data_IF_257390451182
#
_entry.id   IF_257390451182
#
_cell.length_a   1.000
_cell.length_b   1.000
_cell.length_c   1.000
_cell.angle_alpha   90.00
_cell.angle_beta   90.00
_cell.angle_gamma   90.00
#
_symmetry.space_group_name_H-M   'P 1'
#
loop_
_entity.id
_entity.type
_entity.pdbx_description
1 polymer ?
#
# COMPACT_ATOMS: atom_id res chain seq x y z
N UNK A 1 -18.08 17.66 -18.64
CA UNK A 1 -17.38 16.36 -17.88
C UNK A 1 -17.44 16.35 -16.57
N UNK A 2 -17.93 15.40 -16.43
CA UNK A 2 -18.81 15.08 -15.16
C UNK A 2 -17.66 13.62 -14.38
N UNK A 3 -16.39 13.91 -13.68
CA UNK A 3 -15.79 13.00 -13.29
C UNK A 3 -16.42 12.24 -12.22
N UNK A 4 -16.89 11.23 -12.04
CA UNK A 4 -17.77 10.54 -11.39
C UNK A 4 -16.18 9.51 -10.38
N UNK A 5 -16.06 10.18 -9.13
CA UNK A 5 -15.04 9.30 -8.62
C UNK A 5 -15.46 8.38 -7.63
N UNK A 6 -15.36 7.06 -8.76
CA UNK A 6 -15.30 5.48 -8.42
C UNK A 6 -14.78 5.37 -6.76
N UNK A 7 -15.68 5.89 -5.85
CA UNK A 7 -15.22 5.35 -4.46
C UNK A 7 -14.43 4.15 -4.49
N UNK A 8 -13.72 3.35 -3.75
CA UNK A 8 -13.19 2.47 -2.99
C UNK A 8 -13.95 1.63 -2.07
N UNK A 9 -15.21 0.76 -2.06
CA UNK A 9 -15.53 -0.47 -1.11
C UNK A 9 -15.47 -0.96 -1.12
N UNK A 10 -15.00 -1.12 0.61
CA UNK A 10 -14.33 -2.51 1.25
C UNK A 10 -15.81 -3.24 1.99
N UNK A 11 -15.67 -4.42 0.72
CA UNK A 11 -16.99 -5.82 0.53
C UNK A 11 -15.94 -6.41 1.43
N UNK A 12 -16.31 -6.76 2.83
CA UNK A 12 -16.04 -7.61 3.48
C UNK A 12 -16.53 -7.56 5.35
N UNK A 13 -16.75 -8.91 6.05
CA UNK A 13 -17.14 -8.47 7.23
C UNK A 13 -16.04 -7.57 8.15
N UNK A 14 -17.01 -6.47 8.66
CA UNK A 14 -16.27 -5.80 9.68
C UNK A 14 -16.46 -6.45 10.82
N UNK A 15 -14.93 -6.66 11.47
CA UNK A 15 -14.92 -7.16 12.94
C UNK A 15 -16.07 -6.71 13.90
N UNK A 16 -16.28 -7.24 14.61
CA UNK A 16 -17.93 -6.84 15.36
C UNK A 16 -17.10 -5.28 16.62
N UNK A 17 -15.97 -5.33 16.50
CA UNK A 17 -14.98 -4.47 16.99
C UNK A 17 -15.27 -2.82 16.89
N UNK A 18 -15.51 -3.14 15.16
CA UNK A 18 -15.56 -1.97 15.13
C UNK A 18 -16.79 -0.94 14.95
N UNK A 19 -18.03 -1.49 15.67
CA UNK A 19 -19.32 -1.49 15.09
C UNK A 19 -20.16 -0.50 16.45
N UNK A 20 -19.19 -0.21 17.23
CA UNK A 20 -19.89 0.42 18.45
C UNK A 20 -18.79 1.55 19.44
N UNK A 21 -17.50 2.19 18.42
CA UNK A 21 -16.64 2.58 18.76
C UNK A 21 -15.41 3.03 17.50
N UNK A 22 -15.87 2.62 16.92
CA UNK A 22 -14.91 2.82 15.78
C UNK A 22 -13.75 3.67 15.48
N UNK A 23 -12.83 3.45 15.62
CA UNK A 23 -11.42 3.67 15.61
C UNK A 23 -11.60 5.21 14.45
N UNK A 24 -11.09 6.40 14.88
CA UNK A 24 -11.93 7.39 14.39
C UNK A 24 -10.62 7.69 13.21
N UNK A 25 -9.39 6.80 13.43
CA UNK A 25 -8.54 6.92 12.32
C UNK A 25 -8.74 6.01 11.08
N UNK A 26 -9.86 5.60 11.11
CA UNK A 26 -10.36 4.14 9.83
C UNK A 26 -10.30 5.02 8.66
N UNK A 27 -11.25 5.98 8.38
CA UNK A 27 -11.38 6.61 7.16
C UNK A 27 -9.79 6.90 6.34
N UNK A 28 -9.34 7.58 7.71
CA UNK A 28 -7.32 8.39 7.57
C UNK A 28 -6.92 7.35 6.77
N UNK A 29 -6.85 5.95 7.32
CA UNK A 29 -5.52 5.60 7.72
C UNK A 29 -5.82 4.86 5.99
N UNK A 30 -7.57 4.16 5.52
CA UNK A 30 -7.73 3.42 4.19
C UNK A 30 -7.43 5.05 3.03
N UNK A 31 -7.54 6.09 3.07
CA UNK A 31 -7.43 7.09 2.42
C UNK A 31 -5.86 7.18 2.16
N UNK A 32 -5.02 7.33 3.56
CA UNK A 32 -3.65 6.72 2.90
C UNK A 32 -3.40 5.83 2.51
N UNK A 33 -3.22 4.43 2.93
CA UNK A 33 -3.17 3.29 2.35
C UNK A 33 -3.37 3.55 0.67
N UNK A 34 -4.55 3.73 0.29
CA UNK A 34 -4.83 3.78 -1.17
C UNK A 34 -4.23 4.84 -1.54
N UNK A 35 -3.89 6.08 -0.76
CA UNK A 35 -2.85 6.99 -1.85
C UNK A 35 -1.35 6.47 -1.98
N UNK A 36 -0.43 5.86 -0.68
CA UNK A 36 0.68 5.20 -0.86
C UNK A 36 0.80 4.24 -2.10
N UNK A 37 -0.52 3.07 -1.87
CA UNK A 37 -0.31 2.15 -3.13
C UNK A 37 -0.26 2.54 -4.35
N UNK A 38 -1.49 3.91 -4.61
CA UNK A 38 -1.34 4.09 -6.07
C UNK A 38 -0.14 4.82 -6.53
N UNK A 39 0.73 5.92 -5.72
CA UNK A 39 1.88 6.45 -6.12
C UNK A 39 3.15 5.16 -6.29
N UNK A 40 2.74 4.50 -5.32
CA UNK A 40 4.14 3.19 -5.53
C UNK A 40 4.14 2.32 -6.81
N UNK A 41 2.65 2.12 -7.08
CA UNK A 41 2.51 1.05 -8.48
C UNK A 41 2.45 2.26 -9.36
N UNK A 42 2.30 3.96 -9.56
CA UNK A 42 2.49 4.89 -10.66
C UNK A 42 4.18 4.77 -10.72
N UNK A 43 4.59 4.64 -9.89
CA UNK A 43 6.07 5.01 -9.65
C UNK A 43 7.26 4.10 -9.66
N UNK A 44 6.58 2.96 -9.81
CA UNK A 44 7.63 1.96 -9.83
C UNK A 44 7.26 0.31 -10.68
N UNK A 45 8.04 -0.13 -11.05
CA UNK A 45 7.59 -1.67 -11.51
C UNK A 45 8.28 -2.36 -10.50
N UNK A 46 7.61 -3.41 -10.32
CA UNK A 46 7.14 -3.99 -8.70
C UNK A 46 7.80 -5.36 -9.82
N UNK A 47 8.69 -6.58 -9.44
CA UNK A 47 8.97 -7.92 -10.15
C UNK A 47 9.48 -8.68 -8.80
N UNK A 48 9.19 -9.49 -9.24
CA UNK A 48 8.96 -11.06 -8.11
C UNK A 48 10.90 -11.83 -8.53
N UNK A 49 11.42 -11.67 -7.31
CA UNK A 49 12.83 -11.96 -7.69
C UNK A 49 13.02 -13.58 -8.31
N UNK A 50 11.85 -14.38 -7.70
CA UNK A 50 11.90 -15.54 -8.52
C UNK A 50 10.27 -16.22 -8.90
N UNK A 51 10.01 -17.00 -10.17
CA UNK A 51 9.32 -17.42 -10.68
C UNK A 51 8.12 -18.35 -9.93
N UNK A 52 8.83 -18.74 -8.10
CA UNK A 52 7.80 -19.64 -7.52
C UNK A 52 7.06 -18.87 -7.10
N UNK A 53 5.89 -19.65 -7.12
CA UNK A 53 4.80 -18.86 -5.76
C UNK A 53 5.28 -18.59 -4.77
N UNK A 54 4.57 -17.45 -4.26
CA UNK A 54 4.58 -16.83 -3.37
C UNK A 54 3.61 -17.51 -2.20
N UNK A 55 4.39 -17.90 -0.80
CA UNK A 55 3.90 -18.23 -0.36
C UNK A 55 3.44 -17.26 0.64
N UNK A 56 1.98 -17.55 0.71
CA UNK A 56 0.97 -15.89 1.42
C UNK A 56 0.10 -16.74 2.70
N UNK A 57 1.28 -18.27 3.31
CA UNK A 57 0.61 -18.48 5.03
C UNK A 57 0.88 -17.15 5.49
N UNK A 58 -0.07 -17.03 6.58
CA UNK A 58 -0.25 -15.83 7.47
C UNK A 58 0.85 -15.90 9.04
N UNK A 59 0.95 -15.44 9.65
CA UNK A 59 2.13 -15.38 11.05
C UNK A 59 0.36 -15.41 12.13
N UNK A 60 0.18 -16.33 12.89
CA UNK A 60 -1.01 -16.17 14.20
C UNK A 60 -0.12 -15.22 14.90
N UNK A 61 -1.08 -14.46 14.67
CA UNK A 61 -0.85 -12.91 15.73
C UNK A 61 -1.99 -12.11 15.23
N UNK A 62 -2.07 -10.95 15.85
CA UNK A 62 -3.07 -10.05 16.23
C UNK A 62 -3.09 -9.45 15.08
N UNK A 63 -2.31 -9.07 14.13
CA UNK A 63 -1.85 -8.53 12.64
C UNK A 63 -1.77 -9.69 11.68
N UNK A 64 -2.21 -9.40 10.68
CA UNK A 64 -2.48 -9.86 9.43
C UNK A 64 -0.70 -9.75 8.73
N UNK A 65 0.11 -10.41 9.27
CA UNK A 65 1.79 -10.75 9.16
C UNK A 65 1.56 -11.77 8.36
N UNK A 66 2.91 -11.69 7.15
CA UNK A 66 2.90 -12.99 6.77
C UNK A 66 4.02 -13.49 6.98
N UNK A 67 4.07 -15.05 7.39
CA UNK A 67 4.87 -15.72 8.07
C UNK A 67 6.15 -15.91 7.46
N UNK A 68 6.66 -15.25 6.24
CA UNK A 68 7.61 -15.71 5.34
C UNK A 68 8.09 -14.16 4.87
N UNK A 69 8.73 -12.98 4.73
CA UNK A 69 8.99 -11.52 4.65
C UNK A 69 9.00 -11.91 2.81
N UNK A 70 8.10 -10.68 2.54
CA UNK A 70 8.19 -10.76 0.98
C UNK A 70 9.07 -10.15 0.16
N UNK A 71 10.17 -10.83 -0.68
CA UNK A 71 10.97 -10.20 -1.40
C UNK A 71 10.78 -9.64 -2.58
N UNK A 72 10.98 -8.61 -2.74
CA UNK A 72 10.20 -8.13 -4.50
C UNK A 72 11.61 -7.28 -5.25
N UNK A 73 11.72 -7.12 -6.24
CA UNK A 73 12.86 -5.76 -7.09
C UNK A 73 11.77 -4.85 -7.36
N UNK A 74 11.90 -3.39 -7.30
CA UNK A 74 11.62 -2.49 -7.55
C UNK A 74 12.68 -1.76 -8.13
N UNK A 75 11.75 -1.34 -9.68
CA UNK A 75 12.35 -0.28 -10.69
C UNK A 75 11.69 0.70 -10.55
N UNK A 76 12.46 2.30 -10.71
CA UNK A 76 11.34 3.32 -11.22
C UNK A 76 11.07 3.80 -12.49
N UNK A 77 9.73 3.63 -12.85
CA UNK A 77 9.27 3.89 -13.76
C UNK A 77 9.70 5.17 -14.61
N UNK A 78 10.15 6.55 -14.27
CA UNK A 78 10.31 7.65 -14.51
C UNK A 78 11.74 7.43 -14.25
N UNK A 79 11.82 8.68 -15.45
CA UNK A 79 13.49 9.31 -15.37
C UNK A 79 14.33 9.66 -14.03
N UNK A 80 15.27 9.13 -14.00
CA UNK A 80 16.03 9.47 -12.77
C UNK A 80 16.12 11.27 -12.50
N UNK A 81 15.86 11.70 -13.70
CA UNK A 81 15.77 13.44 -13.50
C UNK A 81 14.55 13.70 -12.60
N UNK A 82 13.78 13.31 -12.57
CA UNK A 82 12.06 13.92 -11.89
C UNK A 82 12.20 13.29 -10.71
N UNK A 83 13.14 12.21 -9.97
CA UNK A 83 12.93 12.22 -8.64
C UNK A 83 14.15 13.03 -7.90
N UNK A 84 14.77 13.98 -8.58
CA UNK A 84 15.63 15.05 -7.86
C UNK A 84 15.11 15.01 -6.53
N UNK A 85 15.16 14.82 -5.26
CA UNK A 85 15.46 14.92 -4.06
C UNK A 85 15.73 16.29 -3.95
N UNK A 86 15.47 17.74 -4.15
CA UNK A 86 16.16 19.00 -3.88
C UNK A 86 16.85 18.53 -2.08
N UNK A 87 17.90 19.00 -2.43
CA UNK A 87 18.42 18.45 -0.96
C UNK A 87 18.54 19.79 -0.56
N UNK A 88 17.52 20.32 0.43
CA UNK A 88 17.07 20.82 1.17
C UNK A 88 18.13 21.10 2.26
N UNK A 89 18.99 22.10 2.28
CA UNK A 89 20.46 22.25 2.55
C UNK A 89 21.38 21.54 3.75
N UNK A 90 22.19 21.46 3.44
CA UNK A 90 22.97 20.93 4.41
C UNK A 90 24.45 21.67 4.72
N UNK A 91 25.04 22.93 4.44
CA UNK A 91 25.37 23.79 4.08
C UNK A 91 25.42 24.82 5.07
#
# INVERSE_FOLDING_TARGET
>A
MHGKFIGIRVFGPIPKALSQRGVPAIPLGLRMVQYILARLLQSFDVVRPSSQEVDMTENSGLLNLKATPLEVFITPRLRKSLYKMDRVGLD
#
